data_IF_002777706543
#
_entry.id   IF_002777706543
#
_cell.length_a   1.000
_cell.length_b   1.000
_cell.length_c   1.000
_cell.angle_alpha   90.00
_cell.angle_beta   90.00
_cell.angle_gamma   90.00
#
_symmetry.space_group_name_H-M   'P 1'
#
loop_
_entity.id
_entity.type
_entity.pdbx_description
1 polymer ?
#
# COMPACT_ATOMS: atom_id res chain seq x y z
N UNK A 1 -13.26 30.62 3.12
CA UNK A 1 -12.62 29.69 2.93
C UNK A 1 -12.49 28.87 3.32
N UNK A 2 -12.38 28.62 3.42
CA UNK A 2 -11.81 27.62 3.07
C UNK A 2 -11.75 27.21 3.36
N UNK A 3 -11.83 26.28 3.42
CA UNK A 3 -11.81 25.26 3.48
C UNK A 3 -10.91 24.79 3.82
N UNK A 4 -11.33 25.01 4.75
CA UNK A 4 -10.28 24.37 4.50
C UNK A 4 -10.78 22.90 4.17
N UNK A 5 -10.51 22.54 3.54
CA UNK A 5 -10.20 21.10 2.93
C UNK A 5 -8.94 20.81 3.08
N UNK A 6 -8.93 19.77 4.45
CA UNK A 6 -7.36 19.39 4.78
C UNK A 6 -7.42 18.39 3.23
N UNK A 7 -6.12 18.60 2.58
CA UNK A 7 -5.90 17.29 1.94
C UNK A 7 -5.76 16.17 2.45
N UNK A 8 -6.16 15.26 2.56
CA UNK A 8 -5.99 13.68 3.08
C UNK A 8 -4.54 13.28 2.94
N UNK A 9 -3.52 12.67 4.15
CA UNK A 9 -2.13 11.91 3.78
C UNK A 9 -1.63 11.75 2.42
N UNK A 10 -2.81 10.34 2.23
CA UNK A 10 -2.85 9.40 1.53
C UNK A 10 -4.02 9.64 -0.04
N UNK A 11 -4.41 11.25 -0.11
CA UNK A 11 -4.85 11.17 -1.35
C UNK A 11 -4.56 10.93 -2.74
N UNK A 12 -3.15 11.48 -2.57
CA UNK A 12 -2.31 11.09 -4.12
C UNK A 12 -1.90 9.46 -3.98
N UNK A 13 -2.33 9.01 -5.24
CA UNK A 13 -1.54 7.75 -5.65
C UNK A 13 -0.37 7.19 -5.16
N UNK A 14 0.32 8.27 -5.67
CA UNK A 14 1.97 8.16 -5.32
C UNK A 14 2.37 8.51 -3.69
N UNK A 15 1.88 8.88 -2.52
CA UNK A 15 1.72 8.92 -1.31
C UNK A 15 1.19 8.06 -0.44
N UNK A 16 0.10 7.29 -1.24
CA UNK A 16 -0.35 6.05 -0.94
C UNK A 16 0.09 4.62 -1.18
N UNK A 17 0.76 5.08 -2.41
CA UNK A 17 2.05 3.48 -2.86
C UNK A 17 3.35 3.56 -2.15
N UNK A 18 3.42 4.64 -1.60
CA UNK A 18 4.92 5.04 -0.67
C UNK A 18 4.63 4.32 0.99
N UNK A 19 3.14 4.51 1.47
CA UNK A 19 3.16 4.54 2.41
C UNK A 19 2.92 2.83 2.05
N UNK A 20 2.10 1.95 1.49
CA UNK A 20 1.95 0.87 1.11
C UNK A 20 3.57 0.27 1.21
N UNK A 21 4.31 0.27 0.28
CA UNK A 21 5.49 0.14 0.38
C UNK A 21 6.08 0.16 1.45
N UNK A 22 6.12 0.87 2.52
CA UNK A 22 6.32 0.78 3.92
C UNK A 22 6.13 -0.40 4.85
N UNK A 23 4.95 -0.60 4.46
CA UNK A 23 3.98 -1.50 5.21
C UNK A 23 4.32 -3.31 5.07
N UNK A 24 4.50 -2.68 3.06
CA UNK A 24 4.80 -4.18 3.05
C UNK A 24 6.39 -4.75 3.46
N UNK A 25 7.11 -3.81 3.54
CA UNK A 25 8.41 -3.61 4.17
C UNK A 25 8.34 -3.96 5.64
N UNK A 26 7.67 -3.92 6.66
CA UNK A 26 7.52 -3.80 7.88
C UNK A 26 6.61 -5.59 7.83
N UNK A 27 6.17 -6.28 7.35
CA UNK A 27 4.80 -6.92 7.75
C UNK A 27 5.98 -8.58 6.31
N UNK A 28 6.37 -7.56 5.73
CA UNK A 28 7.97 -8.80 4.93
C UNK A 28 8.16 -9.86 5.22
N UNK A 29 7.84 -11.04 5.24
CA UNK A 29 8.28 -12.66 5.90
C UNK A 29 9.45 -12.30 6.28
N UNK A 30 10.36 -13.26 6.57
CA UNK A 30 11.45 -12.86 7.33
C UNK A 30 12.65 -13.74 6.45
N UNK A 31 12.50 -14.34 5.90
CA UNK A 31 13.37 -15.08 4.55
C UNK A 31 12.49 -14.99 3.29
N UNK A 32 11.91 -13.94 2.59
CA UNK A 32 10.92 -14.26 2.06
C UNK A 32 11.15 -13.18 1.49
N UNK A 33 9.96 -12.74 -0.03
CA UNK A 33 9.92 -11.70 -0.70
C UNK A 33 8.89 -11.23 -0.91
N UNK A 34 7.90 -11.59 0.50
CA UNK A 34 6.36 -11.23 0.11
C UNK A 34 5.61 -11.14 1.14
N UNK A 35 4.96 -10.18 1.26
CA UNK A 35 3.94 -10.19 2.70
C UNK A 35 2.61 -10.30 2.13
N UNK A 36 1.91 -10.85 3.08
CA UNK A 36 0.57 -10.65 3.42
C UNK A 36 -0.10 -9.88 3.37
N UNK A 37 -1.49 -9.61 2.25
CA UNK A 37 -2.02 -8.67 2.25
C UNK A 37 -3.00 -8.57 3.20
N UNK A 38 -3.57 -8.86 3.96
CA UNK A 38 -4.42 -8.63 4.76
C UNK A 38 -3.95 -8.10 6.18
N UNK A 39 -2.69 -8.37 6.76
CA UNK A 39 -2.12 -7.08 7.36
C UNK A 39 -2.03 -5.85 6.68
N UNK A 40 -1.06 -5.91 6.17
CA UNK A 40 -0.35 -4.46 4.84
C UNK A 40 -1.93 -3.80 4.99
N UNK A 41 -2.97 -3.99 4.58
CA UNK A 41 -4.15 -3.37 4.76
C UNK A 41 -4.64 -3.09 6.15
N UNK A 42 -5.04 -4.08 6.80
CA UNK A 42 -4.83 -3.15 8.26
C UNK A 42 -4.41 -2.32 8.83
N UNK A 43 -2.69 -2.28 8.43
CA UNK A 43 -1.88 -1.57 9.15
C UNK A 43 -2.20 -0.21 8.00
N UNK A 44 -2.84 -0.18 6.91
CA UNK A 44 -3.09 1.01 5.90
C UNK A 44 -4.07 1.80 6.65
N UNK A 45 -5.03 0.87 6.87
CA UNK A 45 -6.28 1.91 7.42
C UNK A 45 -5.84 2.25 8.58
N UNK A 46 -5.47 1.51 9.41
CA UNK A 46 -5.11 2.10 10.87
C UNK A 46 -4.25 3.21 10.56
N UNK A 47 -2.83 3.31 9.69
CA UNK A 47 -2.56 4.55 9.55
C UNK A 47 -3.30 5.87 8.94
N UNK A 48 -4.29 5.87 8.28
CA UNK A 48 -5.06 6.93 8.13
C UNK A 48 -5.33 7.03 7.02
N UNK A 49 -5.39 5.77 6.21
CA UNK A 49 -5.54 5.38 4.76
C UNK A 49 -6.69 5.01 4.61
N UNK A 50 -7.73 5.34 3.55
CA UNK A 50 -9.23 4.60 3.62
C UNK A 50 -8.97 3.57 2.07
N UNK A 51 -10.23 2.73 1.98
CA UNK A 51 -10.12 1.56 1.04
C UNK A 51 -9.78 1.73 -0.29
N UNK A 52 -10.35 3.59 -0.58
CA UNK A 52 -9.77 4.07 -2.20
C UNK A 52 -8.55 4.23 -2.50
N UNK A 53 -7.79 4.90 -1.45
CA UNK A 53 -6.88 5.29 -1.35
C UNK A 53 -5.82 4.16 -1.08
N UNK A 54 -5.94 2.84 -0.63
CA UNK A 54 -5.25 1.79 -0.81
C UNK A 54 -5.35 1.08 -2.03
N UNK A 55 -6.23 0.93 -2.80
CA UNK A 55 -6.79 0.43 -4.40
C UNK A 55 -5.44 1.35 -5.29
N UNK A 56 -6.04 3.07 -5.09
CA UNK A 56 -4.97 3.69 -6.20
C UNK A 56 -3.59 3.61 -5.44
N UNK A 57 -3.11 3.56 -4.40
CA UNK A 57 -1.71 2.91 -4.35
C UNK A 57 -1.22 1.33 -4.23
N UNK A 58 -2.36 0.76 -4.39
CA UNK A 58 -1.32 -0.57 -4.91
C UNK A 58 -1.21 -0.23 -6.51
N UNK A 59 -2.11 0.24 -7.09
CA UNK A 59 -2.24 0.11 -8.60
C UNK A 59 -1.24 1.03 -9.00
N UNK A 60 -0.99 2.20 -8.67
CA UNK A 60 0.37 2.92 -8.51
C UNK A 60 1.58 2.19 -8.76
N UNK A 61 1.93 1.42 -7.50
CA UNK A 61 2.96 0.74 -7.07
C UNK A 61 2.87 -0.34 -8.01
N UNK A 62 1.91 -1.33 -8.81
CA UNK A 62 1.64 -2.30 -9.55
C UNK A 62 2.16 -1.68 -11.16
N UNK A 63 1.78 -0.45 -11.39
CA UNK A 63 2.17 0.26 -12.54
C UNK A 63 3.85 0.85 -12.69
N UNK A 64 4.40 1.13 -11.71
CA UNK A 64 5.94 1.21 -10.81
C UNK A 64 6.69 0.13 -11.21
N UNK A 65 5.73 -1.33 -10.68
CA UNK A 65 6.52 -2.50 -10.97
C UNK A 65 7.43 -2.41 -9.46
N UNK A 66 6.90 -1.69 -8.24
CA UNK A 66 7.38 -1.72 -7.20
C UNK A 66 7.23 -3.01 -6.59
N UNK A 67 6.09 -3.71 -6.62
CA UNK A 67 5.67 -5.36 -6.60
C UNK A 67 4.93 -5.60 -7.15
N UNK A 68 4.72 -7.11 -7.47
CA UNK A 68 3.55 -7.65 -8.09
C UNK A 68 2.95 -8.53 -6.94
N UNK A 69 1.64 -8.40 -7.85
CA UNK A 69 0.54 -9.68 -6.60
C UNK A 69 0.64 -10.92 -6.89
N UNK A 70 1.18 -11.92 -6.02
CA UNK A 70 0.86 -13.17 -5.94
C UNK A 70 -0.61 -13.70 -6.93
N UNK A 71 -0.41 -14.93 -7.75
CA UNK A 71 -1.74 -15.02 -8.32
C UNK A 71 -2.56 -15.38 -7.75
N UNK A 72 -2.60 -15.70 -6.23
CA UNK A 72 -3.69 -15.40 -5.70
C UNK A 72 -4.09 -14.95 -4.62
N UNK A 73 -3.77 -13.66 -5.01
CA UNK A 73 -3.81 -12.17 -4.77
C UNK A 73 -3.98 -12.10 -2.99
N UNK A 74 -3.49 -13.12 -2.60
CA UNK A 74 -3.35 -12.60 -1.24
C UNK A 74 -2.21 -11.73 -0.44
N UNK A 75 -1.14 -12.14 -1.55
CA UNK A 75 0.55 -11.71 -1.08
C UNK A 75 0.66 -10.57 -2.07
N UNK A 76 1.32 -9.66 -1.72
CA UNK A 76 2.14 -9.01 -2.06
C UNK A 76 4.05 -9.79 -2.61
N UNK A 77 4.37 -9.35 -3.65
CA UNK A 77 5.55 -10.02 -3.86
C UNK A 77 6.42 -8.86 -4.44
N UNK A 78 8.27 -9.00 -3.48
CA UNK A 78 8.08 -7.80 -3.76
C UNK A 78 9.59 -8.44 -5.25
N UNK A 79 10.10 -7.21 -5.88
CA UNK A 79 11.01 -8.01 -6.71
C UNK A 79 12.42 -8.14 -6.05
N UNK A 80 13.33 -9.42 -6.58
CA UNK A 80 14.55 -9.87 -5.86
C UNK A 80 15.51 -8.76 -6.50
#
# INVERSE_FOLDING_TARGET
>A
MIKFVQDRPYAKPEAAAKLLMELIAQHKSEHGTYATVGPVNSAFLKAGGNVAEYGAGRDHALAQSWFTMHISGSRFVLPE
#
